data_IF_646196433992
#
_entry.id   IF_646196433992
#
_cell.length_a   1.000
_cell.length_b   1.000
_cell.length_c   1.000
_cell.angle_alpha   90.00
_cell.angle_beta   90.00
_cell.angle_gamma   90.00
#
_symmetry.space_group_name_H-M   'P 1'
#
loop_
_entity.id
_entity.type
_entity.pdbx_description
1 polymer ?
#
# COMPACT_ATOMS: atom_id res chain seq x y z
N UNK A 1 -2.77 -20.34 -10.14
CA UNK A 1 -3.20 -19.14 -10.06
C UNK A 1 -4.82 -18.71 -9.63
N UNK A 2 -5.48 -17.88 -8.94
CA UNK A 2 -6.96 -18.18 -8.83
C UNK A 2 -7.23 -16.21 -9.15
N UNK A 3 -8.08 -16.21 -9.76
CA UNK A 3 -8.02 -14.32 -10.48
C UNK A 3 -9.05 -14.14 -9.51
N UNK A 4 -9.52 -14.75 -8.49
CA UNK A 4 -10.32 -14.44 -6.89
C UNK A 4 -9.22 -14.56 -6.29
N UNK A 5 -9.36 -13.85 -5.04
CA UNK A 5 -8.96 -14.34 -3.52
C UNK A 5 -9.30 -15.57 -3.45
N UNK A 6 -8.43 -16.58 -2.82
CA UNK A 6 -8.73 -17.24 -2.23
C UNK A 6 -7.57 -17.44 -0.81
N UNK A 7 -7.51 -17.82 0.59
CA UNK A 7 -8.59 -17.47 1.12
C UNK A 7 -9.15 -15.71 0.76
N UNK A 8 -10.17 -15.15 0.70
CA UNK A 8 -10.49 -13.56 0.58
C UNK A 8 -10.12 -12.77 2.32
N UNK A 9 -10.32 -13.51 3.06
CA UNK A 9 -10.29 -12.29 4.57
C UNK A 9 -8.64 -11.67 4.21
N UNK A 10 -7.18 -12.34 4.06
CA UNK A 10 -6.50 -11.55 4.17
C UNK A 10 -6.06 -9.97 3.26
N UNK A 11 -7.12 -10.37 1.91
CA UNK A 11 -7.58 -9.43 1.33
C UNK A 11 -8.05 -8.28 2.02
N UNK A 12 -9.23 -8.86 2.66
CA UNK A 12 -10.36 -7.64 3.14
C UNK A 12 -9.62 -7.32 4.19
N UNK A 13 -8.46 -7.32 4.77
CA UNK A 13 -7.45 -6.57 6.00
C UNK A 13 -6.78 -5.96 5.21
N UNK A 14 -6.02 -6.21 3.81
CA UNK A 14 -5.27 -5.42 3.35
C UNK A 14 -6.21 -4.14 3.15
N UNK A 15 -7.47 -4.17 2.22
CA UNK A 15 -8.02 -3.64 1.87
C UNK A 15 -8.73 -2.00 2.86
N UNK A 16 -9.18 -2.95 3.82
CA UNK A 16 -9.35 -1.68 5.26
C UNK A 16 -7.99 -1.35 5.71
N UNK A 17 -6.50 -1.88 5.63
CA UNK A 17 -5.07 -1.39 6.50
C UNK A 17 -5.13 -0.01 5.18
N UNK A 18 -5.25 -0.37 4.20
CA UNK A 18 -5.00 0.67 2.82
C UNK A 18 -6.14 1.59 3.14
N UNK A 19 -7.59 1.44 3.43
CA UNK A 19 -8.29 2.67 3.63
C UNK A 19 -8.31 3.75 4.61
N UNK A 20 -7.96 2.75 6.07
CA UNK A 20 -7.03 3.93 7.14
C UNK A 20 -6.18 4.43 6.71
N UNK A 21 -5.09 4.17 5.77
CA UNK A 21 -3.78 4.84 5.97
C UNK A 21 -3.84 5.63 4.95
N UNK A 22 -5.25 5.71 3.40
CA UNK A 22 -5.64 6.56 2.78
C UNK A 22 -5.97 7.76 3.56
N UNK A 23 -6.85 7.53 4.52
CA UNK A 23 -7.35 8.69 5.03
C UNK A 23 -6.42 9.24 6.32
N UNK A 24 -5.67 8.65 6.92
CA UNK A 24 -4.80 9.13 7.47
C UNK A 24 -3.48 10.23 6.29
N UNK A 25 -3.31 9.88 5.45
CA UNK A 25 -2.59 10.44 4.18
C UNK A 25 -3.39 11.66 4.08
N UNK A 26 -4.86 12.16 3.87
CA UNK A 26 -5.44 12.89 3.39
C UNK A 26 -5.22 14.13 4.52
N UNK A 27 -5.30 13.25 5.92
CA UNK A 27 -5.35 14.75 7.30
C UNK A 27 -3.92 13.98 7.77
N UNK A 28 -2.82 14.22 7.54
CA UNK A 28 -1.66 13.66 8.19
C UNK A 28 -1.29 13.75 9.78
N UNK A 29 -1.39 13.04 10.54
CA UNK A 29 -0.96 13.13 12.19
C UNK A 29 0.64 13.23 11.82
N UNK A 30 0.96 14.15 13.15
CA UNK A 30 2.62 14.17 12.55
C UNK A 30 3.93 13.57 12.34
N UNK A 31 3.33 12.04 12.60
CA UNK A 31 4.46 10.55 12.34
C UNK A 31 4.19 10.92 11.18
N UNK A 32 2.77 10.83 10.07
CA UNK A 32 2.76 10.39 8.75
C UNK A 32 3.96 11.76 7.94
N UNK A 33 3.43 12.82 8.32
CA UNK A 33 4.07 14.32 7.74
C UNK A 33 5.31 14.29 8.08
N UNK A 34 6.09 13.43 9.24
CA UNK A 34 7.58 13.59 9.10
C UNK A 34 8.34 12.60 8.14
N UNK A 35 7.80 11.56 8.13
CA UNK A 35 7.94 10.69 7.44
C UNK A 35 8.10 10.82 5.75
N UNK A 36 6.86 11.81 5.17
CA UNK A 36 6.64 12.26 4.31
C UNK A 36 7.87 13.62 3.81
N UNK A 37 7.80 14.60 4.77
CA UNK A 37 9.30 15.31 4.96
C UNK A 37 10.56 14.84 4.53
N UNK A 38 10.64 13.67 5.45
CA UNK A 38 12.28 12.91 5.81
C UNK A 38 12.52 12.35 4.01
N UNK A 39 11.47 11.90 3.66
CA UNK A 39 11.69 11.54 1.86
C UNK A 39 11.85 12.52 1.09
N UNK A 40 11.59 13.67 1.06
CA UNK A 40 11.45 15.06 0.41
C UNK A 40 10.55 15.28 -0.34
N UNK A 41 9.27 14.71 -0.26
CA UNK A 41 7.78 14.79 -0.92
C UNK A 41 7.69 16.27 -0.34
N UNK A 42 6.94 17.19 -1.70
CA UNK A 42 6.19 18.33 -1.47
C UNK A 42 4.93 18.46 -1.14
N UNK A 43 4.24 18.99 -0.03
CA UNK A 43 2.86 18.93 0.46
C UNK A 43 2.23 18.85 -0.02
N UNK A 44 2.15 19.84 -1.28
CA UNK A 44 1.13 19.95 -2.43
C UNK A 44 1.26 18.42 -3.43
N UNK A 45 1.71 17.48 -3.42
CA UNK A 45 1.58 16.20 -3.76
C UNK A 45 1.17 15.23 -2.81
N UNK A 46 0.62 15.41 -1.26
CA UNK A 46 0.60 14.25 -0.26
C UNK A 46 -0.96 13.98 -0.93
N UNK A 47 -1.45 14.45 -1.64
CA UNK A 47 -3.19 14.50 -1.71
C UNK A 47 -3.18 13.13 -3.04
N UNK A 48 -2.05 13.15 -3.47
CA UNK A 48 -2.03 12.10 -4.37
C UNK A 48 -1.50 11.46 -3.84
N UNK A 49 -0.81 10.41 -3.05
CA UNK A 49 -0.63 9.13 -2.26
C UNK A 49 -2.03 8.83 -1.66
N UNK A 50 -2.93 9.86 -1.19
CA UNK A 50 -4.58 9.80 -0.96
C UNK A 50 -5.44 8.92 -1.91
N UNK A 51 -5.12 9.23 -3.10
CA UNK A 51 -5.95 9.08 -4.16
C UNK A 51 -5.15 7.66 -5.01
N UNK A 52 -4.40 7.39 -5.18
CA UNK A 52 -3.29 6.19 -4.67
C UNK A 52 -4.01 5.06 -3.93
N UNK A 53 -3.84 5.72 -2.78
CA UNK A 53 -4.60 4.56 -1.59
C UNK A 53 -6.10 4.07 -2.10
N UNK A 54 -6.78 5.11 -1.94
CA UNK A 54 -8.02 5.09 -2.26
C UNK A 54 -8.35 4.02 -3.24
N UNK A 55 -7.93 4.53 -4.99
CA UNK A 55 -7.92 3.51 -6.00
C UNK A 55 -7.48 1.92 -5.52
N UNK A 56 -6.53 1.80 -5.11
CA UNK A 56 -6.14 0.64 -4.44
C UNK A 56 -6.68 -0.05 -3.42
N UNK A 57 -7.29 0.62 -2.45
CA UNK A 57 -8.96 -0.32 -2.08
C UNK A 57 -9.71 -0.39 -2.62
N UNK A 58 -10.04 0.35 -3.40
CA UNK A 58 -11.38 0.40 -4.42
C UNK A 58 -11.02 -1.02 -5.49
N UNK A 59 -9.68 -1.43 -5.65
CA UNK A 59 -9.30 -2.16 -6.67
C UNK A 59 -9.14 -3.80 -5.85
N UNK A 60 -9.24 -3.34 -4.44
CA UNK A 60 -9.17 -4.58 -3.56
C UNK A 60 -10.70 -5.15 -3.32
N UNK A 61 -11.35 -4.18 -3.09
CA UNK A 61 -12.62 -4.29 -2.83
C UNK A 61 -13.08 -4.88 -4.18
N UNK A 62 -13.36 -4.41 -5.77
CA UNK A 62 -14.02 -4.70 -6.54
C UNK A 62 -13.20 -6.11 -6.59
N UNK A 63 -12.12 -6.24 -6.50
CA UNK A 63 -11.51 -7.91 -6.30
C UNK A 63 -12.59 -8.85 -6.35
N UNK A 64 -13.39 -8.68 -5.40
CA UNK A 64 -13.97 -9.85 -4.43
C UNK A 64 -15.10 -10.14 -5.35
N UNK A 65 -15.60 -9.31 -6.92
CA UNK A 65 -16.49 -9.91 -7.53
C UNK A 65 -16.09 -9.64 -9.20
N UNK A 66 -15.22 -8.95 -9.16
CA UNK A 66 -14.25 -8.90 -10.32
C UNK A 66 -13.01 -9.56 -10.43
N UNK A 67 -13.33 -11.09 -10.99
CA UNK A 67 -11.92 -11.74 -11.64
C UNK A 67 -10.33 -10.62 -12.08
N UNK A 68 -10.07 -10.89 -11.30
CA UNK A 68 -8.20 -10.07 -11.56
C UNK A 68 -8.27 -8.80 -11.06
N UNK A 69 -8.95 -7.91 -10.39
CA UNK A 69 -8.80 -6.66 -10.28
C UNK A 69 -8.25 -6.68 -8.65
N UNK A 70 -8.79 -7.61 -7.50
CA UNK A 70 -7.18 -7.50 -6.54
C UNK A 70 -6.10 -7.93 -6.62
N UNK A 71 -5.84 -8.92 -7.74
CA UNK A 71 -4.67 -9.43 -8.36
C UNK A 71 -3.76 -8.10 -8.57
N UNK A 72 -4.75 -7.13 -9.55
CA UNK A 72 -3.85 -6.12 -10.03
C UNK A 72 -3.96 -5.05 -9.15
N UNK A 73 -4.61 -4.85 -7.99
CA UNK A 73 -4.65 -4.46 -6.90
C UNK A 73 -3.66 -4.18 -6.05
N UNK A 74 -3.00 -5.81 -5.60
CA UNK A 74 -1.56 -6.02 -4.49
C UNK A 74 -0.52 -5.95 -5.59
N UNK A 75 -0.87 -6.31 -6.49
CA UNK A 75 0.51 -6.06 -7.74
C UNK A 75 0.61 -4.47 -7.78
N UNK A 76 -0.14 -3.63 -7.62
CA UNK A 76 -0.14 -2.07 -8.15
C UNK A 76 0.65 -1.85 -6.14
N UNK A 77 -0.18 -2.13 -5.17
CA UNK A 77 0.72 -1.95 -3.96
C UNK A 77 2.05 -2.13 -3.85
N UNK A 78 2.31 -3.39 -4.41
CA UNK A 78 3.68 -3.94 -4.49
C UNK A 78 4.48 -3.01 -5.15
N UNK A 79 4.36 -2.36 -5.76
CA UNK A 79 5.15 -1.56 -7.15
C UNK A 79 4.96 -0.26 -6.63
N UNK A 80 3.89 0.38 -5.73
CA UNK A 80 3.78 1.37 -4.92
C UNK A 80 4.70 1.29 -3.50
N UNK A 81 4.82 0.16 -2.58
CA UNK A 81 5.61 0.27 -1.83
C UNK A 81 7.18 0.49 -1.85
N UNK A 82 7.82 -0.58 -3.54
CA UNK A 82 8.76 -0.57 -3.78
C UNK A 82 9.42 1.11 -4.44
N UNK A 83 8.80 1.55 -4.75
CA UNK A 83 9.07 3.08 -5.43
C UNK A 83 9.11 3.99 -4.09
N UNK A 84 8.12 3.29 -3.09
CA UNK A 84 8.60 4.03 -1.81
C UNK A 84 9.53 4.15 -1.09
N UNK A 85 10.34 2.63 -1.36
CA UNK A 85 11.31 2.06 -0.87
C UNK A 85 12.66 2.96 -1.47
N UNK A 86 12.54 3.12 -2.80
CA UNK A 86 13.58 3.52 -3.53
C UNK A 86 13.66 5.28 -2.91
N UNK A 87 12.44 6.17 -2.81
CA UNK A 87 12.65 7.21 -2.12
C UNK A 87 13.16 7.02 -0.57
N UNK A 88 12.80 6.70 0.04
CA UNK A 88 13.44 6.22 1.10
C UNK A 88 14.92 6.40 1.24
N UNK A 89 15.58 5.16 0.13
CA UNK A 89 16.99 5.18 0.37
C UNK A 89 17.44 6.38 -0.46
N UNK A 90 16.71 6.92 -1.34
CA UNK A 90 17.56 8.49 -2.19
C UNK A 90 17.67 9.34 -1.32
N UNK A 91 16.75 9.66 -0.33
CA UNK A 91 16.72 10.99 1.08
C UNK A 91 17.42 10.20 1.80
N UNK A 92 18.28 9.18 2.34
CA UNK A 92 18.78 8.65 3.34
C UNK A 92 18.02 8.14 4.86
N UNK A 93 16.51 8.62 4.10
CA UNK A 93 15.95 8.21 6.02
C UNK A 93 15.39 6.80 6.05
N UNK A 94 16.21 6.56 6.05
CA UNK A 94 15.70 4.74 6.37
C UNK A 94 16.08 4.33 8.53
N UNK A 95 14.94 4.83 8.67
CA UNK A 95 14.72 4.93 10.40
C UNK A 95 13.68 3.71 10.64
N UNK A 96 12.95 3.68 11.22
CA UNK A 96 11.83 2.66 11.89
C UNK A 96 10.45 2.89 10.84
N UNK A 97 10.39 4.24 9.91
CA UNK A 97 9.18 3.73 9.20
C UNK A 97 9.53 3.12 7.56
N UNK A 98 10.71 3.57 7.21
CA UNK A 98 10.95 2.36 6.41
C UNK A 98 11.09 1.08 6.56
N UNK A 99 11.25 0.48 7.64
CA UNK A 99 11.74 -0.80 8.32
C UNK A 99 10.06 -1.62 8.58
N UNK A 100 9.20 -0.43 8.89
CA UNK A 100 8.03 -1.29 9.77
C UNK A 100 6.76 -0.34 9.02
N UNK A 101 6.98 0.47 8.39
CA UNK A 101 5.84 0.56 7.25
C UNK A 101 6.30 0.10 6.02
N UNK A 102 7.13 0.75 5.52
CA UNK A 102 7.75 0.44 3.92
C UNK A 102 7.65 -0.64 3.88
N UNK A 103 9.18 -1.39 4.39
CA UNK A 103 9.12 -3.04 4.01
C UNK A 103 8.23 -3.88 4.91
N UNK A 104 7.42 -3.55 5.67
CA UNK A 104 6.04 -4.32 6.55
C UNK A 104 5.63 -4.78 5.57
N UNK A 105 4.39 -3.25 4.92
CA UNK A 105 3.70 -3.67 3.82
C UNK A 105 3.79 -4.25 2.73
N UNK A 106 5.29 -4.16 2.11
CA UNK A 106 5.78 -4.73 0.98
C UNK A 106 5.69 -5.74 1.24
N UNK A 107 6.31 -6.22 2.15
CA UNK A 107 6.59 -7.82 2.37
C UNK A 107 5.35 -8.39 3.00
N UNK A 108 4.18 -7.52 3.31
CA UNK A 108 2.81 -8.14 3.81
C UNK A 108 1.98 -8.64 2.10
N UNK A 109 2.19 -7.54 1.46
CA UNK A 109 1.59 -7.85 0.45
C UNK A 109 2.12 -8.74 -0.64
N UNK A 110 3.36 -9.29 -0.45
CA UNK A 110 4.36 -9.95 -0.94
C UNK A 110 3.65 -11.86 -0.62
N UNK A 111 3.28 -11.62 0.62
CA UNK A 111 2.53 -12.87 1.02
C UNK A 111 0.94 -12.49 0.98
N UNK A 112 0.32 -11.65 0.65
CA UNK A 112 -0.78 -12.25 -0.01
C UNK A 112 -1.08 -12.51 -1.38
N UNK A 113 -0.09 -11.67 -2.28
CA UNK A 113 0.42 -12.00 -3.71
C UNK A 113 0.11 -13.75 -3.65
N UNK A 114 1.19 -14.52 -2.74
CA UNK A 114 1.46 -15.37 -3.11
C UNK A 114 0.51 -16.80 -2.41
N UNK A 115 0.27 -16.17 -1.11
CA UNK A 115 -0.70 -17.12 -0.57
C UNK A 115 -2.60 -17.11 -0.74
N UNK A 116 -2.83 -15.82 -1.56
CA UNK A 116 -4.08 -15.75 -1.97
C UNK A 116 -4.49 -15.84 -3.28
N UNK A 117 -3.26 -15.95 -4.95
CA UNK A 117 -3.72 -15.75 -5.58
C UNK A 117 -2.67 -16.61 -6.21
N UNK A 118 -1.35 -17.23 -5.51
CA UNK A 118 -0.24 -18.30 -6.95
C UNK A 118 -0.68 -19.66 -5.86
N UNK A 119 -0.94 -19.79 -4.64
CA UNK A 119 -0.70 -21.08 -4.16
C UNK A 119 -2.64 -21.68 -4.00
#
# INVERSE_FOLDING_TARGET
>A
MSLLPDPWWPVAVMAFIVIVDGFLTFWPPKVIADCLNGVGLPRDWWWVLAVVKFLAAAGLLAGFWIPGLGLAAIVGLIVYFLTAAGAHLRAGYVGRDFWLNCLGMLVLNILILVFCFLV
#
